data_IF_205518736925
#
_entry.id   IF_205518736925
#
_cell.length_a   1.000
_cell.length_b   1.000
_cell.length_c   1.000
_cell.angle_alpha   90.00
_cell.angle_beta   90.00
_cell.angle_gamma   90.00
#
_symmetry.space_group_name_H-M   'P 1'
#
loop_
_entity.id
_entity.type
_entity.pdbx_description
1 polymer ?
#
# COMPACT_ATOMS: atom_id res chain seq x y z
N UNK A 1 4.06 17.94 14.26
CA UNK A 1 4.95 17.53 14.52
C UNK A 1 4.54 15.98 13.59
N UNK A 2 4.87 16.07 12.19
CA UNK A 2 4.78 14.80 11.37
C UNK A 2 5.93 13.99 11.76
N UNK A 3 6.21 13.11 12.76
CA UNK A 3 6.79 11.80 12.84
C UNK A 3 7.42 11.45 11.25
N UNK A 4 8.38 11.78 10.80
CA UNK A 4 8.90 11.01 9.74
C UNK A 4 8.77 9.05 9.89
N UNK A 5 8.19 8.26 9.17
CA UNK A 5 7.66 7.00 9.67
C UNK A 5 9.09 6.23 8.93
N UNK A 6 9.93 5.74 9.92
CA UNK A 6 10.76 4.75 9.79
C UNK A 6 10.97 3.79 9.14
N UNK A 7 12.10 3.02 8.62
CA UNK A 7 11.68 1.66 8.34
C UNK A 7 11.58 0.92 9.85
N UNK A 8 11.62 1.19 11.09
CA UNK A 8 11.76 0.23 12.50
C UNK A 8 10.20 0.95 12.54
N UNK A 9 9.56 2.03 12.40
CA UNK A 9 7.65 2.21 12.72
C UNK A 9 6.93 1.72 11.68
N UNK A 10 7.05 1.48 10.91
CA UNK A 10 6.77 0.86 9.69
C UNK A 10 5.61 -0.01 9.65
N UNK A 11 6.29 -1.53 10.32
CA UNK A 11 5.14 -2.09 10.67
C UNK A 11 4.20 -1.71 11.84
N UNK A 12 4.55 -1.15 12.91
CA UNK A 12 3.49 -0.64 13.99
C UNK A 12 2.79 0.40 13.10
N UNK A 13 3.02 0.66 12.42
CA UNK A 13 1.87 1.85 11.22
C UNK A 13 0.71 1.02 10.75
N UNK A 14 1.36 -0.05 9.95
CA UNK A 14 0.54 -0.89 9.70
C UNK A 14 -0.38 -1.75 10.08
N UNK A 15 0.15 -2.19 11.42
CA UNK A 15 -0.58 -2.92 12.40
C UNK A 15 -1.92 -2.18 12.87
N UNK A 16 -1.48 -0.62 13.28
CA UNK A 16 -2.51 0.43 13.91
C UNK A 16 -3.63 0.53 12.84
N UNK A 17 -2.90 1.00 11.78
CA UNK A 17 -3.88 1.47 10.48
C UNK A 17 -5.17 0.49 9.71
N UNK A 18 -4.73 -1.15 9.87
CA UNK A 18 -4.94 -2.29 9.36
C UNK A 18 -5.33 -3.29 9.81
N UNK A 19 -6.37 -3.09 10.92
CA UNK A 19 -6.46 -3.92 11.90
C UNK A 19 -7.13 -4.98 11.35
N UNK A 20 -7.93 -5.65 10.38
CA UNK A 20 -8.49 -6.29 9.64
C UNK A 20 -6.90 -7.72 9.69
N UNK A 21 -5.92 -6.72 9.27
CA UNK A 21 -4.55 -7.66 8.65
C UNK A 21 -3.66 -7.49 10.17
N UNK A 22 -4.07 -7.25 11.12
CA UNK A 22 -2.94 -7.14 12.26
C UNK A 22 -1.96 -8.73 12.32
N UNK A 23 -2.94 -9.20 11.75
CA UNK A 23 -1.51 -11.06 12.38
C UNK A 23 -0.77 -11.00 10.97
N UNK A 24 -1.38 -10.78 10.00
CA UNK A 24 -0.52 -10.59 8.76
C UNK A 24 0.90 -10.05 9.15
N UNK A 25 0.65 -9.06 9.91
CA UNK A 25 1.86 -8.22 10.15
C UNK A 25 2.57 -8.42 11.35
N UNK A 26 1.73 -9.08 12.32
CA UNK A 26 2.49 -9.58 13.82
C UNK A 26 3.63 -10.71 13.69
N UNK A 27 3.36 -11.68 12.01
CA UNK A 27 3.90 -12.48 12.28
C UNK A 27 5.25 -12.53 11.68
N UNK A 28 5.90 -11.31 10.97
CA UNK A 28 6.91 -10.84 10.24
C UNK A 28 7.40 -10.73 11.43
N UNK A 29 9.44 -11.47 11.30
CA UNK A 29 10.05 -10.87 11.66
C UNK A 29 10.08 -9.41 12.09
N UNK A 30 10.61 -8.86 13.42
CA UNK A 30 10.46 -7.20 13.47
C UNK A 30 12.12 -6.82 12.51
N UNK A 31 13.04 -8.01 12.40
CA UNK A 31 14.06 -7.14 11.48
C UNK A 31 13.67 -7.08 10.01
N UNK A 32 12.43 -7.45 9.67
CA UNK A 32 12.40 -7.21 7.92
C UNK A 32 11.95 -6.03 7.53
N UNK A 33 12.76 -6.38 6.39
CA UNK A 33 12.92 -5.21 5.07
C UNK A 33 11.74 -4.61 4.30
N UNK A 34 11.38 -2.94 4.70
CA UNK A 34 10.46 -2.26 3.66
C UNK A 34 9.97 -2.97 3.06
N UNK A 35 10.88 -3.25 1.69
CA UNK A 35 10.49 -4.12 0.90
C UNK A 35 9.64 -5.51 1.10
N UNK A 36 9.79 -5.92 1.88
CA UNK A 36 9.02 -7.50 2.25
C UNK A 36 8.27 -7.14 2.89
N UNK A 37 8.03 -5.92 4.25
CA UNK A 37 6.82 -5.17 4.14
C UNK A 37 5.88 -5.27 3.36
N UNK A 38 5.89 -4.06 2.48
CA UNK A 38 4.87 -3.75 1.71
C UNK A 38 4.98 -4.87 0.26
N UNK A 39 5.67 -6.06 0.22
CA UNK A 39 5.08 -6.82 -0.67
C UNK A 39 3.58 -7.61 0.45
N UNK A 40 4.30 -7.46 1.25
CA UNK A 40 2.59 -8.10 2.31
C UNK A 40 1.87 -7.56 2.40
N UNK A 41 2.06 -6.11 2.47
CA UNK A 41 0.75 -5.26 2.37
C UNK A 41 -0.12 -5.63 1.45
N UNK A 42 0.77 -5.06 -0.11
CA UNK A 42 0.51 -6.28 -1.40
C UNK A 42 -0.73 -7.21 -1.76
N UNK A 43 -0.11 -8.24 -0.56
CA UNK A 43 -0.62 -9.50 -0.56
C UNK A 43 -2.21 -9.39 0.26
N UNK A 44 -1.75 -8.62 1.23
CA UNK A 44 -3.06 -8.40 2.30
C UNK A 44 -4.26 -7.45 1.84
N UNK A 45 -3.65 -6.56 0.64
CA UNK A 45 -4.53 -5.76 -0.04
C UNK A 45 -5.47 -6.17 -0.89
N UNK A 46 -4.40 -7.82 -2.38
CA UNK A 46 -5.50 -8.30 -2.94
C UNK A 46 -6.23 -9.41 -2.10
N UNK A 47 -5.96 -9.88 -1.14
CA UNK A 47 -7.18 -10.90 -0.09
C UNK A 47 -8.07 -9.82 0.09
N UNK A 48 -8.21 -8.75 0.70
CA UNK A 48 -9.36 -8.61 1.44
C UNK A 48 -10.17 -7.80 -0.34
N UNK A 49 -9.08 -7.91 -1.15
CA UNK A 49 -10.23 -7.01 -2.16
C UNK A 49 -11.12 -8.73 -2.77
N UNK A 50 -10.59 -9.44 -3.24
CA UNK A 50 -10.98 -10.84 -3.49
C UNK A 50 -12.22 -11.23 -2.38
N UNK A 51 -11.70 -11.00 -1.17
CA UNK A 51 -13.13 -11.11 -0.06
C UNK A 51 -14.21 -9.97 0.04
N UNK A 52 -14.18 -9.31 -1.21
CA UNK A 52 -14.97 -7.80 -1.07
C UNK A 52 -14.85 -6.74 -0.15
N UNK A 53 -14.17 -6.92 1.03
CA UNK A 53 -13.35 -6.70 2.26
C UNK A 53 -13.59 -5.07 1.73
N UNK A 54 -13.95 -4.26 0.65
CA UNK A 54 -13.24 -2.98 0.51
C UNK A 54 -13.22 -1.99 1.66
N UNK A 55 -14.22 -1.97 2.70
CA UNK A 55 -13.71 -0.87 3.88
C UNK A 55 -11.91 -1.11 4.11
N UNK A 56 -11.90 -2.75 4.24
CA UNK A 56 -10.56 -2.86 4.75
C UNK A 56 -9.33 -2.34 3.71
N UNK A 57 -9.96 -2.84 2.18
CA UNK A 57 -8.77 -2.29 1.32
C UNK A 57 -8.88 -1.13 1.35
N UNK A 58 -9.43 -0.09 1.45
CA UNK A 58 -9.42 1.39 1.34
C UNK A 58 -8.83 2.47 2.80
N UNK A 59 -8.09 0.83 3.72
CA UNK A 59 -7.34 1.46 5.01
C UNK A 59 -6.01 0.96 4.52
N UNK A 60 -6.00 -0.54 3.52
CA UNK A 60 -4.49 -0.56 3.06
C UNK A 60 -3.73 0.65 2.01
N UNK A 61 -5.04 1.29 1.35
CA UNK A 61 -4.83 2.26 0.54
C UNK A 61 -4.94 3.57 1.38
N UNK A 62 -5.10 3.61 2.34
CA UNK A 62 -4.85 5.13 3.65
C UNK A 62 -3.57 4.54 3.99
N UNK A 63 -3.72 3.76 4.41
CA UNK A 63 -1.58 3.06 4.98
C UNK A 63 -0.74 3.88 3.73
N UNK A 64 -1.08 2.78 2.64
CA UNK A 64 -0.04 2.86 1.68
C UNK A 64 0.38 5.20 1.39
N UNK A 65 -0.94 6.00 1.53
CA UNK A 65 -0.65 6.84 0.68
C UNK A 65 0.15 7.77 2.50
N UNK A 66 -0.25 7.29 3.38
CA UNK A 66 0.61 8.10 4.52
C UNK A 66 2.08 7.17 4.60
N UNK A 67 2.04 6.15 4.04
CA UNK A 67 3.83 5.70 3.67
C UNK A 67 4.47 6.29 2.93
N UNK A 68 3.42 6.76 2.00
CA UNK A 68 4.20 7.29 0.42
C UNK A 68 4.38 9.10 1.11
N UNK A 69 3.92 9.84 2.29
CA UNK A 69 3.50 11.21 2.29
C UNK A 69 4.98 11.35 3.13
N UNK A 70 4.32 10.62 4.04
CA UNK A 70 5.73 10.82 6.01
C UNK A 70 6.59 9.91 6.20
N UNK A 71 6.32 8.95 5.09
CA UNK A 71 7.71 7.69 5.22
C UNK A 71 8.66 8.72 4.84
N UNK A 72 10.13 8.14 5.42
CA UNK A 72 10.95 8.34 4.75
C UNK A 72 11.70 7.85 3.19
N UNK A 73 12.74 8.44 2.85
CA UNK A 73 13.08 8.21 1.18
C UNK A 73 13.41 6.84 1.02
N UNK A 74 13.75 5.69 2.06
CA UNK A 74 13.31 4.27 1.80
C UNK A 74 11.91 3.86 1.50
N UNK A 75 11.33 4.35 2.29
CA UNK A 75 9.62 3.63 2.54
C UNK A 75 9.05 4.64 1.33
N UNK A 76 9.06 5.83 1.30
CA UNK A 76 8.51 6.17 0.05
C UNK A 76 8.81 5.69 -1.36
N UNK A 77 10.09 5.24 -1.62
CA UNK A 77 10.43 4.87 -2.43
C UNK A 77 10.13 3.34 -2.97
N UNK A 78 10.32 3.01 -2.05
CA UNK A 78 9.38 1.58 -1.62
C UNK A 78 7.88 1.09 -2.06
N UNK A 79 7.25 2.32 -1.73
CA UNK A 79 6.01 2.22 -1.87
C UNK A 79 5.65 2.54 -3.68
N UNK A 80 6.68 3.26 -4.32
CA UNK A 80 5.93 3.76 -5.55
C UNK A 80 6.84 2.35 -5.78
N UNK A 81 7.99 1.81 -5.93
CA UNK A 81 8.38 0.36 -6.72
C UNK A 81 7.50 -0.87 -6.63
N UNK A 82 7.04 -1.38 -5.15
CA UNK A 82 6.59 -2.16 -4.91
C UNK A 82 4.79 -1.93 -4.86
N UNK A 83 4.48 -1.19 -3.67
CA UNK A 83 2.87 -1.14 -3.66
C UNK A 83 2.36 -0.72 -5.02
N UNK A 84 2.97 0.54 -5.36
CA UNK A 84 1.94 1.17 -6.52
C UNK A 84 1.94 0.80 -7.65
N UNK A 85 3.10 -0.30 -7.94
CA UNK A 85 3.44 -1.10 -9.45
C UNK A 85 2.59 -2.01 -9.16
N UNK A 86 2.57 -2.70 -8.01
CA UNK A 86 1.54 -4.30 -7.38
C UNK A 86 0.07 -4.16 -8.16
N UNK A 87 -0.40 -2.58 -7.07
CA UNK A 87 -1.96 -2.24 -7.12
C UNK A 87 -2.36 -1.76 -8.82
N UNK A 88 -1.11 -1.36 -9.52
CA UNK A 88 -1.57 -1.31 -11.27
C UNK A 88 -2.03 -2.52 -11.74
N UNK A 89 -1.18 -3.49 -11.43
CA UNK A 89 -2.00 -5.07 -11.93
C UNK A 89 -2.88 -5.38 -11.51
N UNK A 90 -3.35 -5.08 -10.12
CA UNK A 90 -4.68 -5.21 -9.64
C UNK A 90 -6.25 -4.16 -10.60
N UNK A 91 -5.93 -3.19 -10.49
CA UNK A 91 -6.45 -2.27 -11.14
C UNK A 91 -6.74 -2.88 -12.85
N UNK A 92 -5.44 -3.08 -13.76
CA UNK A 92 -5.74 -3.64 -14.49
C UNK A 92 -6.71 -4.75 -15.46
N UNK A 93 -6.95 -5.40 -14.32
CA UNK A 93 -7.56 -6.21 -14.51
C UNK A 93 -9.28 -6.10 -15.04
N UNK A 94 -9.83 -4.89 -14.80
CA UNK A 94 -10.93 -4.59 -15.55
C UNK A 94 -12.23 -5.20 -15.38
N UNK A 95 -12.25 -5.80 -14.12
CA UNK A 95 -13.40 -5.93 -13.19
C UNK A 95 -14.33 -5.40 -12.65
N UNK A 96 -15.78 -5.55 -11.88
CA UNK A 96 -16.02 -4.71 -10.95
C UNK A 96 -15.29 -4.58 -9.76
N UNK A 97 -14.35 -5.54 -9.32
CA UNK A 97 -13.83 -5.01 -8.01
C UNK A 97 -12.63 -4.01 -8.21
N UNK A 98 -12.05 -4.23 -9.63
CA UNK A 98 -10.45 -3.08 -10.37
C UNK A 98 -11.59 -1.82 -9.88
N UNK A 99 -13.18 -1.63 -10.46
CA UNK A 99 -13.53 -0.59 -10.80
C UNK A 99 -13.96 0.36 -9.12
N UNK A 100 -14.53 -0.71 -7.86
CA UNK A 100 -14.53 -0.16 -6.96
C UNK A 100 -12.94 0.41 -6.31
N UNK A 101 -11.95 -0.81 -6.68
CA UNK A 101 -10.99 0.26 -5.76
C UNK A 101 -10.35 1.23 -6.39
N UNK A 102 -10.16 1.67 -8.23
CA UNK A 102 -10.45 2.65 -8.36
C UNK A 102 -10.74 4.03 -7.65
N UNK A 103 -12.37 3.46 -7.72
CA UNK A 103 -13.07 4.82 -6.70
C UNK A 103 -12.50 4.67 -5.17
N UNK A 104 -11.60 3.75 -4.53
CA UNK A 104 -11.15 3.74 -3.01
C UNK A 104 -9.93 4.84 -3.15
N UNK A 105 -8.80 5.06 -4.50
CA UNK A 105 -8.27 5.32 -4.41
C UNK A 105 -7.71 6.59 -3.73
N UNK A 106 -6.82 7.21 -2.81
CA UNK A 106 -6.55 8.12 -2.10
C UNK A 106 -5.91 8.75 -3.32
N UNK A 107 -5.72 10.66 -3.16
CA UNK A 107 -5.40 11.52 -4.05
C UNK A 107 -4.23 11.19 -4.29
N UNK A 108 -2.54 11.36 -3.35
CA UNK A 108 -1.05 10.97 -3.65
C UNK A 108 -0.79 9.56 -4.10
N UNK A 109 -1.55 8.84 -4.03
CA UNK A 109 -1.37 7.24 -4.65
C UNK A 109 -2.22 7.49 -5.73
N UNK A 110 -3.57 8.09 -6.04
CA UNK A 110 -3.80 7.86 -7.01
C UNK A 110 -2.82 8.73 -8.52
N UNK A 111 -2.34 10.27 -8.13
CA UNK A 111 -1.55 10.69 -8.36
C UNK A 111 -0.11 9.89 -8.96
N UNK A 112 0.27 9.18 -7.93
CA UNK A 112 1.65 8.48 -8.10
C UNK A 112 1.72 7.11 -9.12
N UNK A 113 0.22 6.67 -9.39
CA UNK A 113 -0.22 5.72 -9.92
C UNK A 113 -0.26 5.92 -11.84
N UNK A 114 -1.28 7.34 -11.60
CA UNK A 114 -1.20 7.64 -13.18
C UNK A 114 0.32 8.69 -13.49
N UNK A 115 0.86 8.61 -12.62
CA UNK A 115 2.55 9.08 -12.98
C UNK A 115 2.96 7.93 -13.72
N UNK A 116 3.16 7.27 -12.65
CA UNK A 116 3.83 5.29 -13.45
C UNK A 116 3.44 5.14 -14.75
N UNK A 117 1.77 5.18 -15.12
CA UNK A 117 1.33 5.05 -16.63
C UNK A 117 1.92 5.84 -17.62
N UNK A 118 2.21 7.18 -17.16
CA UNK A 118 2.25 7.82 -18.66
C UNK A 118 4.17 8.50 -18.03
N UNK A 119 4.34 7.84 -17.34
CA UNK A 119 6.33 7.67 -17.78
C UNK A 119 6.62 6.26 -17.53
N UNK A 120 6.62 6.30 -19.10
CA UNK A 120 7.44 5.59 -19.74
C UNK A 120 8.53 6.45 -19.65
N UNK A 121 9.89 5.70 -19.16
CA UNK A 121 11.29 6.93 -19.52
C UNK A 121 11.42 7.10 -20.98
N UNK A 122 12.25 8.38 -21.10
CA UNK A 122 12.26 8.56 -22.03
C UNK A 122 13.25 8.00 -23.11
#
# INVERSE_FOLDING_TARGET
MNDVISKTDLLNVLINRIPEARQDFMVLPRETGVYTVLHKLCEVTSVLAYQNKFRAVKRCLLAAEELLKEGDKQVSNAVCTVYVFRLSMLLDKRDARSEVIHYLLPRALRTEYHRQLHTCLP
#
